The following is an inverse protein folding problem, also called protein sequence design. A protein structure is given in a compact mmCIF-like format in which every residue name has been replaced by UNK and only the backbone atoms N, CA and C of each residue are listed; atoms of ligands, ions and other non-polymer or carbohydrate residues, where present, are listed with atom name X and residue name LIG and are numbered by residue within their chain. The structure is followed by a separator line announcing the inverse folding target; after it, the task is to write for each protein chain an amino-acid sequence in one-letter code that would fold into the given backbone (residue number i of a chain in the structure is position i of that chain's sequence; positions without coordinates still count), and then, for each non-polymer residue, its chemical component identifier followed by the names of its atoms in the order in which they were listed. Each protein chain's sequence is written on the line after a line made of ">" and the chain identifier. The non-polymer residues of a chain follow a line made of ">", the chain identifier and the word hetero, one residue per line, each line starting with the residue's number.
data_IF_324441667630
#
_entry.id   IF_324441667630
#
_cell.length_a   1.000
_cell.length_b   1.000
_cell.length_c   1.000
_cell.angle_alpha   90.00
_cell.angle_beta   90.00
_cell.angle_gamma   90.00
#
_symmetry.space_group_name_H-M   'P 1'
#
loop_
_entity.id
_entity.type
_entity.pdbx_description
1 polymer ?
2 non-polymer ?
3 non-polymer ?
4 non-polymer ?
5 non-polymer ?
6 water ?
#
# COMPACT_ATOMS: atom_id res chain seq x y z
N UNK A 18 -21.33 18.84 -11.22
CA UNK A 18 -20.89 17.46 -11.28
C UNK A 18 -19.48 17.39 -11.84
N UNK A 19 -18.80 16.28 -11.61
CA UNK A 19 -17.38 16.18 -11.88
C UNK A 19 -16.51 16.76 -10.80
N UNK A 20 -17.10 17.19 -9.69
CA UNK A 20 -16.36 17.70 -8.55
C UNK A 20 -16.80 16.94 -7.30
N UNK A 21 -15.94 16.99 -6.28
CA UNK A 21 -16.23 16.35 -5.01
C UNK A 21 -15.45 17.11 -3.93
N UNK A 22 -15.41 16.55 -2.73
CA UNK A 22 -14.86 17.24 -1.56
C UNK A 22 -13.72 16.49 -0.93
N UNK A 23 -12.75 17.26 -0.43
CA UNK A 23 -11.71 16.70 0.44
C UNK A 23 -12.23 16.61 1.87
N UNK A 24 -11.37 16.19 2.79
CA UNK A 24 -11.79 16.02 4.17
C UNK A 24 -12.23 17.32 4.81
N UNK A 25 -11.76 18.47 4.32
CA UNK A 25 -12.13 19.77 4.86
C UNK A 25 -13.27 20.43 4.09
N UNK A 26 -14.02 19.65 3.31
CA UNK A 26 -15.11 20.11 2.46
C UNK A 26 -14.63 20.91 1.26
N UNK A 27 -13.33 21.13 1.11
CA UNK A 27 -12.82 21.85 -0.05
C UNK A 27 -13.21 21.13 -1.33
N UNK A 28 -13.70 21.89 -2.31
CA UNK A 28 -14.14 21.31 -3.57
C UNK A 28 -12.94 21.03 -4.47
N UNK A 29 -13.03 19.93 -5.21
CA UNK A 29 -11.88 19.37 -5.90
C UNK A 29 -12.37 18.67 -7.16
N UNK A 30 -11.53 18.69 -8.20
CA UNK A 30 -11.82 17.94 -9.40
C UNK A 30 -11.75 16.44 -9.10
N UNK A 31 -12.66 15.67 -9.72
CA UNK A 31 -12.54 14.22 -9.65
C UNK A 31 -11.29 13.71 -10.35
N UNK A 32 -10.53 14.60 -10.99
CA UNK A 32 -9.23 14.31 -11.56
C UNK A 32 -8.08 14.67 -10.63
N UNK A 33 -8.38 15.15 -9.43
CA UNK A 33 -7.35 15.78 -8.60
C UNK A 33 -6.31 14.77 -8.13
N UNK A 34 -5.06 15.23 -8.07
CA UNK A 34 -3.96 14.33 -7.75
C UNK A 34 -4.09 13.75 -6.34
N UNK A 35 -4.54 14.55 -5.38
CA UNK A 35 -4.74 14.03 -4.03
C UNK A 35 -5.82 12.97 -4.02
N UNK A 36 -6.94 13.22 -4.71
CA UNK A 36 -8.03 12.25 -4.77
C UNK A 36 -7.58 10.98 -5.47
N UNK A 37 -6.85 11.12 -6.58
CA UNK A 37 -6.33 9.93 -7.26
C UNK A 37 -5.42 9.15 -6.32
N UNK A 38 -4.71 9.85 -5.43
CA UNK A 38 -3.81 9.17 -4.51
C UNK A 38 -4.58 8.31 -3.52
N UNK A 39 -5.57 8.88 -2.83
CA UNK A 39 -6.29 8.10 -1.84
C UNK A 39 -7.34 7.20 -2.47
N UNK A 40 -7.71 7.45 -3.73
CA UNK A 40 -8.54 6.49 -4.46
C UNK A 40 -7.73 5.23 -4.77
N UNK A 41 -6.46 5.40 -5.14
CA UNK A 41 -5.60 4.24 -5.38
C UNK A 41 -5.29 3.48 -4.09
N UNK A 42 -5.25 4.18 -2.95
CA UNK A 42 -5.17 3.48 -1.68
C UNK A 42 -6.40 2.61 -1.45
N UNK A 43 -7.57 3.11 -1.85
CA UNK A 43 -8.79 2.30 -1.79
C UNK A 43 -8.66 1.06 -2.67
N UNK A 44 -8.24 1.24 -3.93
CA UNK A 44 -8.06 0.10 -4.83
C UNK A 44 -7.07 -0.90 -4.23
N UNK A 45 -5.98 -0.41 -3.65
CA UNK A 45 -5.03 -1.30 -2.98
C UNK A 45 -5.68 -2.02 -1.81
N UNK A 46 -6.50 -1.31 -1.02
CA UNK A 46 -7.21 -1.95 0.08
C UNK A 46 -8.09 -3.08 -0.42
N UNK A 47 -8.85 -2.83 -1.49
CA UNK A 47 -9.69 -3.88 -2.06
C UNK A 47 -8.86 -5.07 -2.54
N UNK A 48 -7.74 -4.80 -3.20
CA UNK A 48 -6.89 -5.89 -3.68
C UNK A 48 -6.41 -6.76 -2.51
N UNK A 49 -6.06 -6.14 -1.38
CA UNK A 49 -5.67 -6.92 -0.22
C UNK A 49 -6.86 -7.69 0.33
N UNK A 50 -8.05 -7.10 0.29
CA UNK A 50 -9.24 -7.83 0.69
C UNK A 50 -9.51 -9.05 -0.17
N UNK A 51 -9.19 -8.97 -1.46
CA UNK A 51 -9.36 -10.14 -2.32
C UNK A 51 -8.37 -11.24 -1.95
N UNK A 52 -7.13 -10.88 -1.66
CA UNK A 52 -6.14 -11.87 -1.24
C UNK A 52 -6.60 -12.59 0.01
N UNK A 53 -7.21 -11.86 0.95
CA UNK A 53 -7.71 -12.48 2.17
C UNK A 53 -8.88 -13.41 1.88
N UNK A 54 -9.83 -12.97 1.06
CA UNK A 54 -11.06 -13.71 0.87
C UNK A 54 -10.89 -14.92 -0.03
N UNK A 55 -9.93 -14.88 -0.95
CA UNK A 55 -9.73 -15.98 -1.89
C UNK A 55 -8.48 -16.80 -1.60
N UNK A 56 -7.50 -16.25 -0.89
CA UNK A 56 -6.27 -16.97 -0.62
C UNK A 56 -6.26 -17.66 0.72
N UNK A 57 -7.14 -17.23 1.62
CA UNK A 57 -7.28 -17.80 2.94
C UNK A 57 -5.92 -17.96 3.62
N UNK A 58 -5.27 -16.87 3.99
CA UNK A 58 -3.98 -16.99 4.66
C UNK A 58 -4.15 -17.46 6.10
N UNK A 59 -3.06 -17.95 6.67
CA UNK A 59 -3.07 -18.34 8.08
C UNK A 59 -3.42 -17.15 8.95
N UNK A 60 -3.79 -17.45 10.20
CA UNK A 60 -4.32 -16.41 11.08
C UNK A 60 -3.33 -15.27 11.29
N UNK A 61 -2.03 -15.58 11.33
CA UNK A 61 -1.03 -14.56 11.60
C UNK A 61 -0.92 -13.57 10.44
N UNK A 62 -0.81 -14.07 9.22
CA UNK A 62 -0.76 -13.21 8.04
C UNK A 62 -2.06 -12.46 7.88
N UNK A 63 -3.19 -13.11 8.19
CA UNK A 63 -4.47 -12.43 8.17
C UNK A 63 -4.46 -11.19 9.06
N UNK A 64 -3.90 -11.31 10.26
CA UNK A 64 -3.86 -10.18 11.18
C UNK A 64 -2.96 -9.08 10.66
N UNK A 65 -1.84 -9.45 10.04
CA UNK A 65 -0.94 -8.45 9.46
C UNK A 65 -1.67 -7.67 8.36
N UNK A 66 -2.32 -8.39 7.45
CA UNK A 66 -2.97 -7.74 6.32
C UNK A 66 -4.15 -6.88 6.78
N UNK A 67 -4.94 -7.39 7.72
CA UNK A 67 -6.05 -6.58 8.24
C UNK A 67 -5.53 -5.30 8.87
N UNK A 68 -4.37 -5.36 9.53
CA UNK A 68 -3.77 -4.16 10.10
C UNK A 68 -3.34 -3.19 9.00
N UNK A 69 -2.81 -3.72 7.90
CA UNK A 69 -2.42 -2.87 6.77
C UNK A 69 -3.64 -2.20 6.17
N UNK A 70 -4.74 -2.93 6.02
CA UNK A 70 -5.97 -2.33 5.53
C UNK A 70 -6.38 -1.15 6.42
N UNK A 71 -6.23 -1.31 7.73
CA UNK A 71 -6.49 -0.21 8.64
C UNK A 71 -5.53 0.94 8.40
N UNK A 72 -4.24 0.63 8.22
CA UNK A 72 -3.26 1.67 7.94
C UNK A 72 -3.60 2.42 6.66
N UNK A 73 -4.04 1.70 5.62
CA UNK A 73 -4.31 2.35 4.34
C UNK A 73 -5.42 3.37 4.46
N UNK A 74 -6.42 3.09 5.30
CA UNK A 74 -7.45 4.11 5.58
C UNK A 74 -6.85 5.30 6.31
N UNK A 75 -5.87 5.07 7.19
CA UNK A 75 -5.17 6.19 7.83
C UNK A 75 -4.39 7.00 6.80
N UNK A 76 -3.81 6.33 5.81
CA UNK A 76 -3.06 7.03 4.77
C UNK A 76 -4.00 7.86 3.89
N UNK A 77 -5.16 7.30 3.54
CA UNK A 77 -6.11 8.05 2.75
C UNK A 77 -6.66 9.26 3.48
N UNK A 78 -6.89 9.12 4.79
CA UNK A 78 -7.30 10.27 5.58
C UNK A 78 -6.22 11.34 5.59
N UNK A 79 -4.96 10.92 5.69
CA UNK A 79 -3.84 11.86 5.58
C UNK A 79 -3.86 12.58 4.24
N UNK A 80 -3.98 11.81 3.15
CA UNK A 80 -3.93 12.39 1.81
C UNK A 80 -5.13 13.29 1.53
N UNK A 81 -6.29 13.00 2.11
CA UNK A 81 -7.48 13.80 1.88
C UNK A 81 -7.55 15.05 2.75
N UNK A 82 -6.55 15.28 3.61
CA UNK A 82 -6.57 16.39 4.56
C UNK A 82 -5.41 17.34 4.27
N UNK A 83 -5.67 18.49 3.64
CA UNK A 83 -4.57 19.42 3.36
C UNK A 83 -3.75 19.75 4.60
N UNK A 84 -2.46 20.00 4.39
CA UNK A 84 -1.59 20.44 5.47
C UNK A 84 -1.83 21.93 5.71
N UNK A 85 -2.10 22.30 6.96
CA UNK A 85 -2.32 23.70 7.29
C UNK A 85 -1.55 24.08 8.55
N UNK A 86 -1.40 25.40 8.75
CA UNK A 86 -0.49 25.91 9.77
C UNK A 86 -1.00 25.63 11.17
N UNK A 87 -2.22 26.03 11.48
CA UNK A 87 -2.83 25.49 12.68
C UNK A 87 -4.27 25.11 12.45
N UNK A 88 -4.57 23.81 12.42
CA UNK A 88 -5.86 23.28 12.01
C UNK A 88 -6.91 23.44 13.08
N UNK A 89 -8.16 23.32 12.64
CA UNK A 89 -9.27 23.39 13.57
C UNK A 89 -9.17 22.29 14.62
N UNK A 90 -8.96 21.06 14.19
CA UNK A 90 -8.76 19.94 15.10
C UNK A 90 -7.63 19.06 14.57
N UNK A 91 -6.95 18.35 15.46
CA UNK A 91 -5.70 17.67 15.08
C UNK A 91 -5.94 16.66 13.98
N UNK A 92 -5.11 16.66 12.94
CA UNK A 92 -5.34 15.77 11.80
C UNK A 92 -4.75 14.39 12.03
N UNK A 93 -5.36 13.40 11.37
CA UNK A 93 -4.81 12.04 11.33
C UNK A 93 -3.74 11.98 10.27
N UNK A 94 -2.51 11.67 10.68
CA UNK A 94 -1.37 11.62 9.79
C UNK A 94 -0.62 10.31 9.97
N UNK A 95 -0.04 9.81 8.88
CA UNK A 95 0.87 8.69 8.97
C UNK A 95 2.15 9.14 9.64
N UNK A 96 2.77 8.25 10.43
CA UNK A 96 3.99 8.55 11.14
C UNK A 96 5.06 7.51 10.79
N UNK A 97 6.30 7.85 11.12
CA UNK A 97 7.41 6.92 10.86
C UNK A 97 7.22 5.59 11.59
N UNK A 98 6.44 5.59 12.68
CA UNK A 98 6.20 4.33 13.39
C UNK A 98 5.43 3.34 12.53
N UNK A 99 4.49 3.84 11.72
CA UNK A 99 3.81 2.99 10.75
C UNK A 99 4.84 2.26 9.87
N UNK A 100 5.80 3.01 9.34
CA UNK A 100 6.75 2.45 8.40
C UNK A 100 7.73 1.52 9.11
N UNK A 101 8.21 1.91 10.29
CA UNK A 101 9.08 1.02 11.05
C UNK A 101 8.39 -0.31 11.34
N UNK A 102 7.06 -0.28 11.55
CA UNK A 102 6.33 -1.52 11.75
C UNK A 102 6.37 -2.40 10.51
N UNK A 103 6.24 -1.79 9.33
CA UNK A 103 6.36 -2.57 8.09
C UNK A 103 7.75 -3.14 7.94
N UNK A 104 8.79 -2.32 8.22
CA UNK A 104 10.15 -2.81 8.15
C UNK A 104 10.36 -4.01 9.07
N UNK A 105 9.82 -3.94 10.28
CA UNK A 105 9.92 -5.07 11.18
C UNK A 105 9.27 -6.32 10.62
N UNK A 106 8.12 -6.16 9.97
CA UNK A 106 7.45 -7.30 9.37
C UNK A 106 8.23 -7.86 8.19
N UNK A 107 8.85 -6.98 7.40
CA UNK A 107 9.67 -7.45 6.28
C UNK A 107 10.80 -8.35 6.77
N UNK A 108 11.59 -7.86 7.73
CA UNK A 108 12.71 -8.64 8.25
C UNK A 108 12.25 -10.00 8.74
N UNK A 109 11.23 -10.02 9.60
CA UNK A 109 10.75 -11.28 10.16
C UNK A 109 10.37 -12.27 9.05
N UNK A 110 9.53 -11.82 8.11
CA UNK A 110 9.01 -12.74 7.10
C UNK A 110 10.03 -13.09 6.04
N UNK A 111 11.06 -12.26 5.84
CA UNK A 111 12.10 -12.55 4.87
C UNK A 111 13.23 -13.40 5.44
N UNK A 112 13.23 -13.65 6.75
CA UNK A 112 14.36 -14.35 7.37
C UNK A 112 14.49 -15.77 6.85
N UNK A 113 13.37 -16.49 6.73
CA UNK A 113 13.41 -17.86 6.29
C UNK A 113 13.53 -18.05 4.78
N UNK A 114 13.42 -16.98 4.02
CA UNK A 114 13.38 -17.12 2.57
C UNK A 114 14.78 -17.28 2.00
N UNK A 115 14.97 -18.16 1.02
CA UNK A 115 16.27 -18.26 0.35
C UNK A 115 16.59 -16.99 -0.43
N UNK A 116 17.87 -16.84 -0.75
CA UNK A 116 18.32 -15.68 -1.49
C UNK A 116 17.78 -15.72 -2.91
N UNK A 117 17.34 -14.57 -3.41
CA UNK A 117 16.74 -14.46 -4.74
C UNK A 117 17.70 -13.75 -5.67
N UNK A 118 17.94 -14.35 -6.83
CA UNK A 118 18.90 -13.82 -7.80
C UNK A 118 18.23 -13.20 -9.02
N UNK A 119 16.96 -13.47 -9.28
CA UNK A 119 16.29 -13.00 -10.48
C UNK A 119 14.84 -12.68 -10.16
N UNK A 120 14.10 -12.28 -11.19
CA UNK A 120 12.69 -11.99 -11.05
C UNK A 120 11.89 -13.29 -10.94
N UNK A 121 10.72 -13.19 -10.31
CA UNK A 121 9.83 -14.32 -10.11
C UNK A 121 8.59 -14.10 -10.97
N UNK A 122 8.13 -15.17 -11.61
CA UNK A 122 6.87 -15.12 -12.34
C UNK A 122 5.74 -15.14 -11.32
N UNK A 123 4.91 -14.10 -11.25
CA UNK A 123 3.83 -14.09 -10.23
C UNK A 123 2.84 -15.21 -10.50
N UNK A 124 2.37 -15.81 -9.43
CA UNK A 124 1.39 -16.87 -9.52
C UNK A 124 1.49 -17.81 -8.32
N UNK A 125 1.35 -19.11 -8.60
CA UNK A 125 1.43 -20.11 -7.56
C UNK A 125 0.07 -20.36 -6.92
N UNK A 126 0.02 -20.22 -5.60
CA UNK A 126 -1.22 -20.34 -4.86
C UNK A 126 -2.17 -19.22 -5.25
N UNK A 127 -3.47 -19.37 -4.95
CA UNK A 127 -4.34 -18.18 -5.01
C UNK A 127 -3.83 -17.06 -4.14
N UNK A 128 -3.35 -17.37 -2.92
CA UNK A 128 -2.88 -16.33 -2.03
C UNK A 128 -1.68 -15.60 -2.60
N UNK A 129 -0.67 -16.35 -3.06
CA UNK A 129 0.54 -15.72 -3.57
C UNK A 129 0.27 -14.94 -4.86
N UNK A 130 -0.59 -15.47 -5.73
CA UNK A 130 -0.95 -14.74 -6.93
C UNK A 130 -1.65 -13.43 -6.60
N UNK A 131 -2.59 -13.48 -5.66
CA UNK A 131 -3.33 -12.26 -5.34
C UNK A 131 -2.47 -11.28 -4.55
N UNK A 132 -1.47 -11.78 -3.81
CA UNK A 132 -0.55 -10.87 -3.16
C UNK A 132 0.34 -10.15 -4.18
N UNK A 133 0.60 -10.80 -5.31
CA UNK A 133 1.30 -10.13 -6.40
C UNK A 133 0.43 -9.05 -7.03
N UNK A 134 -0.86 -9.34 -7.23
CA UNK A 134 -1.77 -8.32 -7.75
C UNK A 134 -1.78 -7.12 -6.81
N UNK A 135 -1.94 -7.40 -5.51
CA UNK A 135 -1.96 -6.32 -4.53
C UNK A 135 -0.65 -5.54 -4.53
N UNK A 136 0.48 -6.24 -4.68
CA UNK A 136 1.77 -5.58 -4.77
C UNK A 136 1.79 -4.55 -5.89
N UNK A 137 1.37 -4.94 -7.09
CA UNK A 137 1.42 -4.03 -8.23
C UNK A 137 0.44 -2.89 -8.08
N UNK A 138 -0.73 -3.14 -7.47
CA UNK A 138 -1.65 -2.03 -7.23
C UNK A 138 -1.07 -1.07 -6.20
N UNK A 139 -0.46 -1.60 -5.14
CA UNK A 139 0.13 -0.75 -4.11
C UNK A 139 1.22 0.13 -4.73
N UNK A 140 2.03 -0.44 -5.62
CA UNK A 140 3.06 0.35 -6.29
C UNK A 140 2.45 1.40 -7.21
N UNK A 141 1.32 1.08 -7.85
CA UNK A 141 0.59 2.12 -8.58
C UNK A 141 0.10 3.21 -7.64
N UNK A 142 -0.44 2.81 -6.49
CA UNK A 142 -0.85 3.80 -5.49
C UNK A 142 0.32 4.67 -5.05
N UNK A 143 1.51 4.06 -4.89
CA UNK A 143 2.68 4.84 -4.49
C UNK A 143 3.00 5.91 -5.53
N UNK A 144 3.03 5.52 -6.81
CA UNK A 144 3.28 6.50 -7.87
C UNK A 144 2.27 7.64 -7.79
N UNK A 145 1.00 7.33 -7.53
CA UNK A 145 0.00 8.37 -7.39
C UNK A 145 0.28 9.24 -6.17
N UNK A 146 0.75 8.63 -5.08
CA UNK A 146 1.03 9.40 -3.86
C UNK A 146 2.16 10.40 -4.10
N UNK A 147 3.19 9.99 -4.84
CA UNK A 147 4.26 10.93 -5.16
C UNK A 147 3.78 12.04 -6.08
N UNK A 148 2.91 11.70 -7.03
CA UNK A 148 2.35 12.74 -7.90
C UNK A 148 1.54 13.75 -7.09
N UNK A 149 0.87 13.30 -6.03
CA UNK A 149 0.16 14.23 -5.17
C UNK A 149 1.12 15.20 -4.49
N UNK A 150 2.26 14.69 -4.01
CA UNK A 150 3.23 15.57 -3.38
C UNK A 150 3.81 16.55 -4.38
N UNK A 151 4.19 16.06 -5.56
CA UNK A 151 4.73 16.94 -6.60
C UNK A 151 3.78 18.10 -6.88
N UNK A 152 2.47 17.84 -6.86
CA UNK A 152 1.48 18.87 -7.14
C UNK A 152 1.30 19.83 -5.98
N UNK A 153 1.47 19.36 -4.75
CA UNK A 153 1.34 20.18 -3.54
C UNK A 153 2.49 19.88 -2.60
N UNK A 154 3.71 20.31 -2.95
CA UNK A 154 4.87 19.98 -2.11
C UNK A 154 4.70 20.39 -0.66
N UNK A 155 3.97 21.47 -0.40
CA UNK A 155 3.77 21.96 0.96
C UNK A 155 2.47 21.49 1.59
N UNK A 156 1.53 20.99 0.79
CA UNK A 156 0.21 20.65 1.31
C UNK A 156 -0.01 19.17 1.54
N UNK A 157 0.85 18.33 0.97
CA UNK A 157 0.69 16.88 1.04
C UNK A 157 1.92 16.29 1.69
N UNK A 158 1.70 15.36 2.62
CA UNK A 158 2.79 14.69 3.31
C UNK A 158 3.36 13.55 2.47
N UNK A 159 4.65 13.28 2.64
CA UNK A 159 5.32 12.25 1.88
C UNK A 159 5.28 10.88 2.55
N UNK A 160 4.88 10.82 3.82
CA UNK A 160 4.91 9.57 4.56
C UNK A 160 3.92 8.56 4.00
N UNK A 161 2.73 8.97 3.54
CA UNK A 161 1.87 8.01 2.83
C UNK A 161 2.58 7.31 1.69
N UNK A 162 3.29 8.06 0.84
CA UNK A 162 4.02 7.45 -0.26
C UNK A 162 5.12 6.54 0.27
N UNK A 163 5.81 6.94 1.33
CA UNK A 163 6.87 6.11 1.88
C UNK A 163 6.31 4.85 2.52
N UNK A 164 5.11 4.94 3.11
CA UNK A 164 4.46 3.75 3.65
C UNK A 164 4.10 2.78 2.53
N UNK A 165 3.51 3.29 1.45
CA UNK A 165 3.17 2.44 0.31
C UNK A 165 4.43 1.82 -0.30
N UNK A 166 5.53 2.57 -0.31
CA UNK A 166 6.77 2.04 -0.86
C UNK A 166 7.18 0.77 -0.13
N UNK A 167 7.22 0.82 1.21
CA UNK A 167 7.66 -0.35 1.96
C UNK A 167 6.59 -1.45 1.98
N UNK A 168 5.32 -1.08 1.83
CA UNK A 168 4.27 -2.10 1.79
C UNK A 168 4.44 -3.02 0.59
N UNK A 169 4.86 -2.47 -0.55
CA UNK A 169 5.09 -3.32 -1.71
C UNK A 169 6.27 -4.27 -1.48
N UNK A 170 7.28 -3.84 -0.72
CA UNK A 170 8.34 -4.77 -0.32
C UNK A 170 7.79 -5.90 0.53
N UNK A 171 6.92 -5.58 1.49
CA UNK A 171 6.35 -6.61 2.34
C UNK A 171 5.45 -7.56 1.56
N UNK A 172 4.63 -7.02 0.66
CA UNK A 172 3.72 -7.87 -0.12
C UNK A 172 4.52 -8.83 -1.00
N UNK A 173 5.63 -8.36 -1.58
CA UNK A 173 6.49 -9.26 -2.33
C UNK A 173 7.03 -10.37 -1.43
N UNK A 174 7.48 -10.02 -0.23
CA UNK A 174 8.01 -11.02 0.71
C UNK A 174 6.93 -12.02 1.06
N UNK A 175 5.72 -11.54 1.40
CA UNK A 175 4.64 -12.44 1.76
C UNK A 175 4.24 -13.32 0.58
N UNK A 176 4.29 -12.78 -0.64
CA UNK A 176 3.94 -13.59 -1.80
C UNK A 176 4.89 -14.77 -1.94
N UNK A 177 6.16 -14.58 -1.60
CA UNK A 177 7.11 -15.69 -1.63
C UNK A 177 6.82 -16.69 -0.52
N UNK A 178 6.59 -16.19 0.70
CA UNK A 178 6.23 -17.08 1.81
C UNK A 178 5.05 -17.95 1.44
N UNK A 179 4.05 -17.36 0.77
CA UNK A 179 2.80 -18.06 0.49
C UNK A 179 2.87 -18.98 -0.72
N UNK A 180 3.92 -18.91 -1.51
CA UNK A 180 3.97 -19.63 -2.78
C UNK A 180 4.44 -21.07 -2.56
N UNK A 181 3.61 -22.08 -2.87
CA UNK A 181 4.10 -23.47 -2.76
C UNK A 181 4.94 -23.93 -3.93
N UNK A 182 4.86 -23.26 -5.08
CA UNK A 182 5.74 -23.54 -6.21
C UNK A 182 7.13 -22.94 -6.04
N UNK A 183 7.46 -22.44 -4.86
CA UNK A 183 8.72 -21.77 -4.68
C UNK A 183 8.84 -20.60 -5.65
N UNK A 184 10.09 -20.23 -5.92
CA UNK A 184 10.40 -19.13 -6.82
C UNK A 184 10.53 -19.68 -8.24
N UNK A 185 9.53 -19.41 -9.08
CA UNK A 185 9.61 -19.71 -10.51
C UNK A 185 10.29 -18.52 -11.18
N UNK A 186 11.49 -18.74 -11.70
CA UNK A 186 12.39 -17.65 -12.05
C UNK A 186 12.30 -17.29 -13.53
N UNK A 187 12.50 -16.02 -13.81
CA UNK A 187 12.54 -15.49 -15.16
C UNK A 187 13.85 -15.87 -15.84
N UNK A 188 13.75 -16.60 -16.95
CA UNK A 188 14.87 -16.86 -17.83
C UNK A 188 14.84 -15.86 -18.98
N UNK A 189 15.69 -14.83 -18.96
CA UNK A 189 15.62 -13.79 -20.02
C UNK A 189 15.52 -14.34 -21.43
N UNK A 190 16.01 -15.54 -21.68
CA UNK A 190 15.87 -16.15 -22.99
C UNK A 190 14.44 -16.55 -23.30
#
# INVERSE_FOLDING_TARGET
>A
GSHMAVHLTRIYTRTGDDGTTGLSDMSRVAKTDARLVAYADCDEANAAIGAALALGHPDTQITDVLRQIQNDLFDAGADLSTPIVENPKHPPLRIAQSYIDRLEGWCDAYNAGLPALKSFVLPGGSPLSALLHVARTVVRRAERSAWAAVDAHPEGVSVLPAKYLNRLSDLLFILSRVANPDGDVLWRPGGDRTAS
#
